data_IF_003072990787
#
_entry.id   IF_003072990787
#
_cell.length_a   1.000
_cell.length_b   1.000
_cell.length_c   1.000
_cell.angle_alpha   90.00
_cell.angle_beta   90.00
_cell.angle_gamma   90.00
#
_symmetry.space_group_name_H-M   'P 1'
#
loop_
_entity.id
_entity.type
_entity.pdbx_description
1 polymer ?
#
# COMPACT_ATOMS: atom_id res chain seq x y z
N UNK A 1 19.35 -6.07 -19.37
CA UNK A 1 19.46 -6.71 -18.39
C UNK A 1 18.38 -5.77 -17.24
N UNK A 2 18.42 -6.36 -16.46
CA UNK A 2 16.58 -5.51 -15.85
C UNK A 2 16.18 -5.83 -14.67
N UNK A 3 17.07 -6.92 -13.73
CA UNK A 3 16.33 -7.03 -12.85
C UNK A 3 16.45 -6.00 -11.80
N UNK A 4 15.03 -5.24 -11.96
CA UNK A 4 14.25 -5.19 -10.96
C UNK A 4 14.06 -5.79 -9.74
N UNK A 5 14.90 -5.05 -8.34
CA UNK A 5 14.49 -6.18 -7.27
C UNK A 5 13.04 -6.04 -6.87
N UNK A 6 12.29 -6.67 -7.54
CA UNK A 6 10.80 -6.79 -6.40
C UNK A 6 11.27 -7.16 -4.54
N UNK A 7 11.47 -5.51 -4.14
CA UNK A 7 12.06 -5.61 -3.31
C UNK A 7 10.95 -6.59 -2.17
N UNK A 8 11.82 -7.46 -1.17
CA UNK A 8 11.16 -8.55 -0.41
C UNK A 8 10.45 -7.77 0.56
N UNK A 9 9.12 -7.57 0.53
CA UNK A 9 8.20 -7.12 1.18
C UNK A 9 7.81 -7.63 2.37
N UNK A 10 8.44 -7.82 3.46
CA UNK A 10 7.47 -8.72 4.50
C UNK A 10 7.27 -7.86 5.61
N UNK A 11 6.18 -8.75 5.97
CA UNK A 11 5.13 -8.05 7.58
C UNK A 11 5.02 -9.13 8.09
N UNK A 12 5.16 -8.13 9.51
CA UNK A 12 4.43 -9.39 10.61
C UNK A 12 3.52 -9.08 11.00
N UNK A 13 2.78 -10.29 10.46
CA UNK A 13 1.11 -10.66 10.91
C UNK A 13 1.04 -11.31 12.57
N UNK A 14 -0.08 -11.17 13.23
CA UNK A 14 -0.33 -10.84 14.15
C UNK A 14 -0.33 -12.29 14.41
N UNK A 15 0.82 -13.36 15.40
CA UNK A 15 1.20 -14.28 15.37
C UNK A 15 1.94 -14.89 14.33
N UNK A 16 2.66 -14.49 12.90
CA UNK A 16 3.10 -14.87 11.80
C UNK A 16 4.29 -13.95 11.44
N UNK A 17 5.57 -13.86 11.97
CA UNK A 17 6.56 -13.60 11.42
C UNK A 17 7.35 -14.12 9.89
N UNK A 18 7.93 -13.24 9.17
CA UNK A 18 8.23 -13.88 8.23
C UNK A 18 7.32 -13.75 6.46
N UNK A 19 5.92 -13.19 6.30
CA UNK A 19 5.22 -13.39 5.54
C UNK A 19 5.63 -12.01 4.46
N UNK A 20 6.20 -13.26 3.25
CA UNK A 20 5.91 -12.24 1.84
C UNK A 20 5.13 -11.90 1.49
N UNK A 21 4.92 -10.53 0.65
CA UNK A 21 4.13 -10.05 0.54
C UNK A 21 4.67 -10.40 -1.00
N UNK A 22 3.68 -11.05 -2.26
CA UNK A 22 3.70 -10.51 -3.72
C UNK A 22 2.27 -9.92 -3.94
N UNK A 23 2.33 -9.35 -5.53
CA UNK A 23 1.47 -8.73 -6.17
C UNK A 23 2.10 -7.94 -8.05
N UNK A 24 1.07 -7.48 -8.05
CA UNK A 24 1.78 -6.69 -9.32
C UNK A 24 2.60 -5.21 -8.84
N UNK A 25 3.29 -4.88 -9.82
CA UNK A 25 4.48 -3.94 -9.63
C UNK A 25 4.15 -2.97 -8.95
N UNK A 26 2.69 -2.49 -9.54
CA UNK A 26 2.36 -1.21 -8.59
C UNK A 26 2.03 -1.20 -7.02
N UNK A 27 1.46 -1.95 -6.97
CA UNK A 27 1.04 -2.53 -5.33
C UNK A 27 2.35 -2.70 -4.19
N UNK A 28 3.64 -3.45 -5.21
CA UNK A 28 4.66 -3.96 -4.52
C UNK A 28 5.22 -2.50 -4.25
N UNK A 29 5.79 -1.53 -5.36
CA UNK A 29 6.02 -0.41 -5.09
C UNK A 29 5.36 0.50 -3.80
N UNK A 30 4.19 0.54 -3.81
CA UNK A 30 3.24 0.98 -2.72
C UNK A 30 3.80 0.74 -1.22
N UNK A 31 3.76 -0.96 -1.53
CA UNK A 31 4.12 -1.52 -0.04
C UNK A 31 5.71 -1.47 0.52
N UNK A 32 6.30 -1.06 -0.41
CA UNK A 32 7.83 -0.72 0.04
C UNK A 32 8.41 0.20 -0.36
N UNK A 33 7.54 1.58 -0.18
CA UNK A 33 7.18 3.04 0.02
C UNK A 33 7.89 3.29 1.49
N UNK A 34 9.28 4.17 1.61
CA UNK A 34 9.87 3.98 2.70
C UNK A 34 9.13 5.13 3.64
N UNK A 35 8.01 5.89 3.15
CA UNK A 35 7.58 6.68 3.97
C UNK A 35 6.06 6.08 4.93
N UNK A 36 5.87 4.73 4.48
CA UNK A 36 5.09 3.89 5.47
C UNK A 36 5.67 3.18 6.37
N UNK A 37 7.03 2.97 6.36
CA UNK A 37 8.08 2.83 7.01
C UNK A 37 7.42 2.99 8.85
N UNK A 38 7.35 1.93 9.41
CA UNK A 38 6.89 2.25 10.81
C UNK A 38 5.25 2.29 10.97
N UNK A 39 4.25 2.31 9.85
CA UNK A 39 3.34 2.30 10.01
C UNK A 39 2.35 0.87 10.44
N UNK A 40 1.40 0.73 10.80
CA UNK A 40 0.27 -0.21 10.98
C UNK A 40 -0.46 0.12 9.91
N UNK A 41 -0.15 -1.51 8.59
CA UNK A 41 -0.62 -1.38 7.55
C UNK A 41 -1.90 -2.55 7.78
N UNK A 42 -3.17 -2.88 6.87
CA UNK A 42 -3.59 -3.66 6.45
C UNK A 42 -3.24 -4.02 4.63
N UNK A 43 -3.73 -5.34 4.65
CA UNK A 43 -3.70 -6.09 2.93
C UNK A 43 -4.81 -6.47 2.83
N UNK A 44 -5.29 -6.64 1.98
CA UNK A 44 -6.47 -7.58 1.27
C UNK A 44 -6.03 -8.29 0.34
N UNK A 45 -6.14 -9.56 -0.09
CA UNK A 45 -5.67 -10.36 -1.23
C UNK A 45 -5.69 -12.09 -0.31
N UNK A 46 -5.31 -12.54 -0.65
CA UNK A 46 -5.04 -14.62 -0.62
C UNK A 46 -3.70 -14.81 -0.46
N UNK A 47 -3.92 -16.26 0.72
CA UNK A 47 -2.70 -16.78 0.92
C UNK A 47 -2.28 -17.87 -0.04
N UNK A 48 -1.01 -17.72 -1.19
CA UNK A 48 -0.63 -18.68 -1.88
C UNK A 48 0.23 -19.54 -1.59
N UNK A 49 0.83 -19.58 -0.09
CA UNK A 49 1.54 -20.43 0.78
C UNK A 49 1.63 -20.10 1.86
N UNK A 50 1.88 -20.97 2.86
CA UNK A 50 1.80 -20.59 4.38
C UNK A 50 2.54 -19.77 4.54
N UNK A 51 4.13 -19.09 3.84
CA UNK A 51 4.95 -17.70 3.88
C UNK A 51 5.00 -16.80 2.98
N UNK A 52 3.63 -16.97 1.83
CA UNK A 52 3.74 -16.26 1.21
C UNK A 52 2.06 -15.55 1.01
N UNK A 53 1.81 -14.17 0.84
CA UNK A 53 0.53 -13.38 0.70
C UNK A 53 0.18 -12.94 -0.58
N UNK A 54 -0.24 -13.11 -1.50
CA UNK A 54 -0.43 -12.36 -2.81
C UNK A 54 -1.96 -11.14 -2.01
N UNK A 55 -1.10 -9.64 -2.55
CA UNK A 55 -1.93 -9.01 -2.53
C UNK A 55 -2.60 -7.92 -3.68
N UNK A 56 -4.07 -8.08 -3.42
CA UNK A 56 -4.60 -7.48 -4.57
C UNK A 56 -4.26 -6.34 -4.91
N UNK A 57 -4.21 -5.99 -6.55
CA UNK A 57 -3.94 -4.67 -7.11
C UNK A 57 -4.19 -3.76 -6.11
N UNK A 58 -3.72 -2.58 -6.02
CA UNK A 58 -3.56 -1.54 -5.19
C UNK A 58 -5.03 -0.81 -5.36
N UNK A 59 -5.29 -0.39 -6.68
CA UNK A 59 -6.52 0.51 -7.69
C UNK A 59 -7.59 -0.45 -7.31
N UNK A 60 -7.43 -1.50 -6.09
CA UNK A 60 -9.00 -2.03 -5.46
C UNK A 60 -9.20 -1.57 -4.24
N UNK A 61 -8.20 -0.63 -3.65
CA UNK A 61 -8.00 -0.06 -2.62
C UNK A 61 -7.44 -1.54 -1.32
N UNK A 62 -6.76 -2.00 -1.73
CA UNK A 62 -6.46 -3.35 -1.27
C UNK A 62 -5.47 -2.91 -0.22
N UNK A 63 -5.15 -2.12 0.34
CA UNK A 63 -4.02 -1.53 1.03
C UNK A 63 -4.69 -0.35 1.60
N UNK A 64 -4.20 -0.39 2.95
CA UNK A 64 -4.64 0.88 3.61
C UNK A 64 -3.75 1.12 5.01
N UNK A 65 -3.67 2.08 5.51
CA UNK A 65 -2.78 2.89 6.82
C UNK A 65 -3.75 2.67 7.89
N UNK A 66 -3.58 2.02 9.31
CA UNK A 66 -4.29 2.09 10.49
C UNK A 66 -3.72 2.95 11.24
N UNK A 67 -4.54 4.48 11.60
CA UNK A 67 -4.05 5.25 12.65
C UNK A 67 -5.82 5.85 13.28
N UNK A 68 -5.42 5.79 14.33
CA UNK A 68 -6.67 6.15 15.53
C UNK A 68 -7.92 5.22 15.58
N UNK A 69 -7.52 4.39 15.24
CA UNK A 69 -8.52 3.32 15.04
C UNK A 69 -9.60 3.57 13.73
N UNK A 70 -9.04 4.36 12.48
CA UNK A 70 -9.33 4.48 11.81
C UNK A 70 -8.38 3.87 10.28
N UNK A 71 -9.20 3.05 8.98
CA UNK A 71 -8.81 3.00 8.13
C UNK A 71 -7.98 4.12 6.90
N UNK A 72 -7.66 4.46 6.72
CA UNK A 72 -6.95 5.27 5.92
C UNK A 72 -6.62 4.81 4.43
N UNK A 73 -6.83 5.46 3.13
CA UNK A 73 -6.52 5.07 2.18
C UNK A 73 -5.03 5.73 1.57
N UNK A 74 -4.48 4.91 1.50
CA UNK A 74 -2.72 5.70 0.58
C UNK A 74 -3.04 6.43 -0.68
N UNK A 75 -1.94 7.36 -1.19
CA UNK A 75 -2.39 7.59 -2.47
C UNK A 75 -1.22 9.00 -2.45
N UNK A 76 -1.32 9.00 -3.99
CA UNK A 76 0.01 10.03 -3.96
C UNK A 76 -0.56 11.49 -4.87
N UNK A 77 -0.16 12.25 -4.89
CA UNK A 77 -0.81 13.67 -4.97
C UNK A 77 0.83 14.68 -5.58
N UNK A 78 0.15 15.29 -6.99
CA UNK A 78 1.36 16.21 -7.17
C UNK A 78 0.74 17.45 -6.81
N UNK A 79 1.26 18.22 -6.06
CA UNK A 79 1.13 19.72 -5.71
C UNK A 79 1.02 20.68 -7.14
N UNK A 80 2.00 20.40 -8.18
CA UNK A 80 2.39 21.43 -9.22
C UNK A 80 1.46 20.92 -10.36
N UNK A 81 0.81 20.29 -10.76
CA UNK A 81 -0.81 19.65 -11.46
C UNK A 81 -1.89 19.25 -10.93
N UNK A 82 -1.74 19.50 -9.67
CA UNK A 82 -2.94 18.91 -8.77
C UNK A 82 -3.82 17.63 -9.12
N UNK A 83 -2.66 16.77 -9.69
CA UNK A 83 -3.65 15.24 -9.99
C UNK A 83 -3.50 14.33 -8.68
N UNK A 84 -3.93 13.22 -8.85
CA UNK A 84 -3.62 11.85 -7.67
C UNK A 84 -3.33 10.54 -8.69
N UNK A 85 -2.27 10.11 -8.40
CA UNK A 85 -1.55 9.04 -8.18
C UNK A 85 -1.97 8.08 -7.37
N UNK A 86 -2.02 6.45 -8.02
CA UNK A 86 -1.88 5.27 -7.23
C UNK A 86 -0.75 4.84 -6.83
N UNK A 87 0.90 5.34 -7.60
CA UNK A 87 2.03 4.60 -7.31
C UNK A 87 2.81 6.05 -7.00
N UNK A 88 3.96 5.83 -6.17
CA UNK A 88 5.14 6.64 -5.39
C UNK A 88 5.96 6.84 -6.85
N UNK A 89 6.60 8.00 -6.57
CA UNK A 89 7.73 8.46 -7.81
C UNK A 89 7.30 10.24 -8.44
N UNK A 90 8.05 10.29 -9.80
CA UNK A 90 7.92 11.44 -10.53
C UNK A 90 6.81 11.49 -11.10
N UNK A 91 6.21 12.42 -11.23
CA UNK A 91 4.78 12.66 -11.76
C UNK A 91 4.73 12.92 -13.26
N UNK A 92 4.30 12.42 -13.69
CA UNK A 92 4.19 12.76 -15.56
C UNK A 92 4.41 13.40 -16.62
N UNK A 93 3.72 14.28 -15.80
CA UNK A 93 3.09 15.45 -16.31
C UNK A 93 4.61 16.49 -15.78
N UNK A 94 4.61 17.14 -14.53
CA UNK A 94 5.72 17.84 -14.22
C UNK A 94 7.19 17.12 -13.81
N UNK A 95 7.26 15.86 -13.93
CA UNK A 95 8.44 15.35 -13.35
C UNK A 95 8.84 15.25 -11.54
N UNK A 96 8.07 16.20 -11.32
CA UNK A 96 8.34 16.68 -9.48
C UNK A 96 7.93 15.21 -8.77
N UNK A 97 8.69 15.37 -7.85
CA UNK A 97 8.33 14.39 -6.98
C UNK A 97 6.56 13.69 -6.23
N UNK A 98 6.15 12.82 -6.14
CA UNK A 98 4.45 12.90 -6.01
C UNK A 98 4.49 12.54 -4.28
N UNK A 99 3.71 13.44 -3.39
CA UNK A 99 3.43 13.71 -2.22
C UNK A 99 2.55 12.39 -1.48
N UNK A 100 2.69 11.54 -0.42
CA UNK A 100 2.04 10.66 0.04
C UNK A 100 1.25 10.91 0.57
N UNK A 101 -0.53 11.07 0.72
CA UNK A 101 -1.75 11.40 1.31
C UNK A 101 -2.19 10.20 1.62
N UNK A 102 -3.11 10.80 2.87
CA UNK A 102 -3.66 9.36 3.52
C UNK A 102 -5.12 10.30 2.98
N UNK A 103 -6.27 9.64 2.67
CA UNK A 103 -7.86 9.79 3.09
C UNK A 103 -8.63 8.58 3.22
N UNK A 104 -9.44 9.57 4.59
CA UNK A 104 -10.32 8.46 4.97
C UNK A 104 -10.97 7.76 4.21
N UNK A 105 -10.75 6.01 4.74
CA UNK A 105 -11.71 5.43 3.75
C UNK A 105 -13.37 4.99 4.70
N UNK A 106 -14.13 5.11 4.43
CA UNK A 106 -15.62 4.92 5.38
C UNK A 106 -15.39 3.21 5.67
N UNK A 107 -16.12 3.51 6.85
CA UNK A 107 -16.30 2.37 7.45
C UNK A 107 -17.04 1.38 6.63
N UNK A 108 -16.44 0.42 6.44
CA UNK A 108 -17.29 -1.00 5.63
C UNK A 108 -18.67 -1.30 6.42
N UNK A 109 -20.11 -1.24 5.39
CA UNK A 109 -20.92 -1.65 6.07
C UNK A 109 -20.96 -3.53 6.78
N UNK A 110 -20.69 -3.11 8.11
CA UNK A 110 -20.67 -4.27 8.17
C UNK A 110 -19.65 -4.82 9.84
N UNK A 111 -18.82 -3.29 9.54
CA UNK A 111 -17.58 -3.23 10.62
C UNK A 111 -18.10 -2.28 12.20
N UNK A 112 -19.07 -2.52 12.74
CA UNK A 112 -19.60 -2.01 13.76
C UNK A 112 -18.44 -2.10 14.61
N UNK A 113 -17.52 -1.39 15.08
CA UNK A 113 -17.16 -1.22 16.45
C UNK A 113 -17.40 -1.63 17.42
N UNK A 114 -16.98 -3.04 17.88
CA UNK A 114 -16.85 -3.14 19.24
C UNK A 114 -16.30 -3.05 20.23
#
# INVERSE_FOLDING_TARGET
MGSGAAGEVTLNVSGRAGVRLVGDRETLLVLSDPRLTGAEVGVRGRWVSPNQFEVEPFHKKSFWVYKGGQRWLVFYWCDVCGIRTYTPGKCLCCQEETELKLERLPSEPGQAIQ
#
